data_IF_259132880213
#
_entry.id   IF_259132880213
#
_cell.length_a   1.000
_cell.length_b   1.000
_cell.length_c   1.000
_cell.angle_alpha   90.00
_cell.angle_beta   90.00
_cell.angle_gamma   90.00
#
_symmetry.space_group_name_H-M   'P 1'
#
loop_
_entity.id
_entity.type
_entity.pdbx_description
1 polymer ?
#
# COMPACT_ATOMS: atom_id res chain seq x y z
N UNK A 1 -22.39 -7.91 33.28
CA UNK A 1 -22.30 -7.11 31.87
C UNK A 1 -20.60 -6.93 31.81
N UNK A 2 -20.11 -6.94 33.29
CA UNK A 2 -18.65 -6.80 32.66
C UNK A 2 -17.93 -8.22 32.66
N UNK A 3 -18.40 -9.71 32.28
CA UNK A 3 -17.47 -11.04 32.33
C UNK A 3 -17.62 -10.96 30.45
N UNK A 4 -17.92 -10.38 29.62
CA UNK A 4 -17.56 -10.48 28.20
C UNK A 4 -16.80 -9.73 27.53
N UNK A 5 -15.86 -8.94 27.81
CA UNK A 5 -14.59 -8.45 27.28
C UNK A 5 -13.38 -9.59 27.12
N UNK A 6 -13.24 -9.97 26.17
CA UNK A 6 -12.34 -10.56 25.49
C UNK A 6 -11.16 -10.20 25.29
N UNK A 7 -9.99 -10.84 25.36
CA UNK A 7 -8.29 -9.93 24.82
C UNK A 7 -8.68 -10.00 24.01
N UNK A 8 -8.00 -8.57 22.78
CA UNK A 8 -7.63 -7.98 21.80
C UNK A 8 -9.14 -7.40 21.03
N UNK A 9 -10.25 -7.51 22.01
CA UNK A 9 -11.61 -6.54 21.53
C UNK A 9 -11.50 -5.18 21.47
N UNK A 10 -12.20 -4.90 20.50
CA UNK A 10 -12.50 -3.21 20.34
C UNK A 10 -13.41 -2.71 20.96
N UNK A 11 -12.46 -1.63 22.09
CA UNK A 11 -13.17 -0.72 23.07
C UNK A 11 -13.18 1.00 22.69
N UNK A 12 -14.12 2.00 22.99
CA UNK A 12 -13.77 2.94 23.26
C UNK A 12 -13.47 3.54 24.86
N UNK A 13 -12.27 3.93 25.16
CA UNK A 13 -12.16 4.62 26.09
C UNK A 13 -12.71 6.05 26.02
N UNK A 14 -13.74 6.09 26.96
CA UNK A 14 -14.30 7.14 27.07
C UNK A 14 -13.82 8.45 27.55
N UNK A 15 -12.89 8.17 28.71
CA UNK A 15 -11.57 9.22 28.90
C UNK A 15 -10.85 10.02 28.52
N UNK A 16 -10.43 9.05 27.43
CA UNK A 16 -9.81 9.54 26.65
C UNK A 16 -10.41 9.60 24.78
N UNK A 17 -11.41 9.39 24.96
CA UNK A 17 -12.35 9.73 23.73
C UNK A 17 -11.97 8.87 22.62
N UNK A 18 -11.13 7.91 22.53
CA UNK A 18 -10.29 7.22 21.78
C UNK A 18 -10.44 5.67 22.15
N UNK A 19 -10.55 4.65 20.63
CA UNK A 19 -10.64 3.98 20.29
C UNK A 19 -9.01 2.93 20.61
N UNK A 20 -9.29 1.97 21.65
CA UNK A 20 -8.32 1.01 21.76
C UNK A 20 -8.61 -0.16 21.77
N UNK A 21 -7.14 -1.60 21.98
CA UNK A 21 -7.80 -2.58 22.12
C UNK A 21 -7.28 -3.31 23.81
N UNK A 22 -8.48 -4.69 24.24
CA UNK A 22 -7.93 -4.85 25.27
C UNK A 22 -6.72 -5.99 25.35
N UNK A 23 -5.74 -6.17 25.99
CA UNK A 23 -4.83 -6.79 26.05
C UNK A 23 -4.58 -7.63 27.16
N UNK A 24 -5.47 -7.38 28.01
CA UNK A 24 -5.76 -8.06 29.59
C UNK A 24 -7.44 -8.30 30.08
N UNK A 25 -7.70 -9.20 30.29
CA UNK A 25 -8.63 -9.27 31.39
C UNK A 25 -8.76 -8.31 32.18
N UNK A 26 -10.05 -8.27 32.82
CA UNK A 26 -9.80 -7.16 34.55
C UNK A 26 -9.52 -7.63 35.06
N UNK A 27 -8.56 -6.50 35.99
CA UNK A 27 -8.58 -7.48 37.12
C UNK A 27 -9.86 -7.35 38.34
N UNK A 28 -9.27 -7.33 39.67
CA UNK A 28 -10.21 -8.18 40.87
C UNK A 28 -10.42 -6.12 41.34
N UNK A 29 -10.20 -5.57 40.77
CA UNK A 29 -10.09 -3.89 41.15
C UNK A 29 -11.28 -3.22 39.66
N UNK A 30 -11.28 -4.18 38.50
CA UNK A 30 -11.81 -3.91 37.43
C UNK A 30 -11.14 -2.97 36.70
N UNK A 31 -9.99 -3.21 36.79
CA UNK A 31 -8.75 -2.31 35.82
C UNK A 31 -8.18 -3.22 34.17
N UNK A 32 -8.31 -2.25 33.94
CA UNK A 32 -8.53 -3.25 32.55
C UNK A 32 -6.60 -2.75 31.38
N UNK A 33 -5.88 -3.53 31.25
CA UNK A 33 -5.21 -2.75 30.05
C UNK A 33 -5.60 -2.79 28.62
N UNK A 34 -5.18 -1.51 28.30
CA UNK A 34 -5.89 -1.17 26.73
C UNK A 34 -4.39 -0.77 26.25
N UNK A 35 -4.54 -1.06 24.71
CA UNK A 35 -3.80 -0.64 23.68
C UNK A 35 -4.03 0.73 23.02
N UNK A 36 -3.99 1.67 23.13
CA UNK A 36 -4.51 2.77 22.42
C UNK A 36 -3.31 3.42 21.53
N UNK A 37 -3.58 3.07 19.92
CA UNK A 37 -2.28 3.38 19.03
C UNK A 37 -0.89 2.41 19.80
N UNK A 38 -0.46 3.69 19.99
CA UNK A 38 1.08 2.69 20.50
C UNK A 38 1.42 2.96 21.97
N UNK A 39 0.39 3.41 22.81
CA UNK A 39 0.48 3.56 24.02
C UNK A 39 -0.59 2.70 24.87
N UNK A 40 -0.14 2.05 25.89
CA UNK A 40 -1.00 0.99 26.86
C UNK A 40 -1.35 2.18 27.75
N UNK A 41 -2.25 1.82 28.28
CA UNK A 41 -3.09 2.77 29.09
C UNK A 41 -3.69 1.53 30.08
N UNK A 42 -3.83 1.56 31.55
CA UNK A 42 -4.49 1.14 32.05
C UNK A 42 -6.06 1.53 32.88
N UNK A 43 -7.26 1.70 32.31
CA UNK A 43 -8.39 2.33 32.88
C UNK A 43 -9.41 1.03 33.26
N UNK A 44 -10.47 1.97 34.05
CA UNK A 44 -11.41 0.99 34.64
C UNK A 44 -12.24 0.48 33.82
N UNK A 45 -12.66 -0.70 33.65
CA UNK A 45 -13.88 -1.25 32.82
C UNK A 45 -15.35 -0.31 32.44
N UNK A 46 -15.33 0.71 34.44
CA UNK A 46 -16.53 1.44 33.35
C UNK A 46 -16.48 2.72 32.67
N UNK A 47 -15.18 2.99 32.14
CA UNK A 47 -14.54 3.85 31.39
C UNK A 47 -14.56 3.18 29.46
N UNK A 48 -14.43 2.07 30.11
CA UNK A 48 -14.68 1.42 28.14
C UNK A 48 -16.32 1.26 28.15
N UNK A 49 -16.48 1.63 26.50
CA UNK A 49 -17.81 1.34 25.81
C UNK A 49 -17.09 0.23 24.93
N UNK A 50 -18.49 -0.51 24.83
CA UNK A 50 -17.65 -2.07 23.38
C UNK A 50 -18.34 -1.43 22.42
N UNK A 51 -17.46 -1.21 21.47
CA UNK A 51 -17.38 -0.42 19.77
C UNK A 51 -17.67 -1.61 18.90
N UNK A 52 -19.10 -2.70 18.70
CA UNK A 52 -19.11 -3.61 17.50
C UNK A 52 -19.22 -2.96 16.17
N UNK A 53 -19.14 -1.89 15.98
CA UNK A 53 -19.37 -1.23 14.58
C UNK A 53 -18.32 -1.29 14.04
N UNK A 54 -16.84 -0.76 14.09
CA UNK A 54 -15.70 -0.32 14.02
C UNK A 54 -14.53 -1.86 13.25
N UNK A 55 -15.07 -3.21 13.62
CA UNK A 55 -14.21 -3.83 12.67
C UNK A 55 -14.41 -4.05 11.28
N UNK A 56 -15.57 -3.70 10.72
CA UNK A 56 -16.04 -3.22 9.67
C UNK A 56 -14.76 -2.08 8.84
N UNK A 57 -15.38 -0.91 9.93
CA UNK A 57 -14.75 0.20 9.43
C UNK A 57 -12.73 0.22 9.51
N UNK A 58 -12.10 -0.36 10.25
CA UNK A 58 -11.27 -0.26 10.54
C UNK A 58 -10.46 -0.72 9.50
N UNK A 59 -11.16 -2.56 8.89
CA UNK A 59 -10.58 -2.84 8.01
C UNK A 59 -10.76 -2.13 6.40
N UNK A 60 -12.02 -1.49 6.57
CA UNK A 60 -11.65 -0.30 5.10
C UNK A 60 -10.75 0.82 5.65
N UNK A 61 -11.35 1.64 6.49
CA UNK A 61 -9.94 2.45 6.78
C UNK A 61 -8.68 2.04 6.51
N UNK A 62 -8.51 0.42 7.16
CA UNK A 62 -6.51 0.84 7.10
C UNK A 62 -6.34 0.23 5.71
N UNK A 63 -7.36 -0.47 4.76
CA UNK A 63 -6.68 -0.87 3.36
C UNK A 63 -6.98 0.52 2.46
N UNK A 64 -7.74 1.29 2.55
CA UNK A 64 -7.56 2.37 2.09
C UNK A 64 -6.63 3.19 2.47
N UNK A 65 -6.02 3.32 3.55
CA UNK A 65 -4.76 4.12 4.25
C UNK A 65 -3.81 3.43 3.46
N UNK A 66 -3.57 1.95 3.29
CA UNK A 66 -2.71 1.36 2.65
C UNK A 66 -2.39 1.45 1.28
N UNK A 67 -3.60 1.71 0.66
CA UNK A 67 -3.52 1.82 -1.01
C UNK A 67 -3.20 3.74 -1.08
N UNK A 68 -3.92 4.33 -0.38
CA UNK A 68 -3.49 5.20 -0.32
C UNK A 68 -2.08 5.71 -0.30
N UNK A 69 -1.34 5.20 1.12
CA UNK A 69 0.17 5.20 1.16
C UNK A 69 0.97 4.93 0.48
N UNK A 70 0.78 3.61 -0.28
CA UNK A 70 1.30 2.44 -1.56
C UNK A 70 1.40 3.65 -2.32
N UNK A 71 0.12 4.62 -3.22
CA UNK A 71 0.05 5.48 -4.37
C UNK A 71 0.90 6.42 -4.30
N UNK A 72 1.16 7.12 -3.09
CA UNK A 72 1.55 8.05 -2.82
C UNK A 72 3.84 7.85 -2.78
N UNK A 73 3.49 6.55 -3.17
CA UNK A 73 5.25 6.06 -2.47
C UNK A 73 5.52 5.84 -4.12
N UNK A 74 4.63 5.24 -5.00
CA UNK A 74 5.08 4.72 -6.32
C UNK A 74 5.01 5.82 -7.26
N UNK A 75 6.49 6.38 -7.76
CA UNK A 75 6.87 7.11 -8.80
C UNK A 75 6.07 6.80 -10.24
N UNK A 76 5.98 8.08 -11.16
CA UNK A 76 5.44 7.23 -12.13
C UNK A 76 6.28 6.72 -13.33
N UNK A 77 7.62 6.95 -12.64
CA UNK A 77 9.35 6.43 -13.59
C UNK A 77 9.59 5.76 -13.05
N UNK A 78 10.23 4.84 -13.95
CA UNK A 78 11.36 3.66 -13.68
C UNK A 78 12.68 4.10 -14.53
N UNK A 79 13.56 3.48 -13.82
CA UNK A 79 14.79 4.23 -14.60
C UNK A 79 15.85 2.65 -14.50
N UNK A 80 15.69 1.93 -15.91
CA UNK A 80 16.25 1.16 -15.83
C UNK A 80 17.76 1.38 -17.08
N UNK A 81 18.44 1.97 -16.68
CA UNK A 81 19.85 2.29 -17.84
C UNK A 81 20.78 1.81 -16.98
N UNK A 82 21.47 0.88 -17.58
CA UNK A 82 23.06 0.20 -16.75
C UNK A 82 22.58 -1.22 -16.14
N UNK A 83 21.10 -1.58 -16.75
CA UNK A 83 20.76 -2.72 -16.24
C UNK A 83 21.10 -3.83 -17.08
N UNK A 84 21.35 -5.13 -16.50
CA UNK A 84 21.13 -6.12 -17.66
C UNK A 84 19.21 -6.67 -18.32
N UNK A 85 19.60 -7.16 -19.64
CA UNK A 85 18.55 -7.29 -19.99
C UNK A 85 17.54 -7.93 -18.67
N UNK A 86 17.72 -9.37 -18.05
CA UNK A 86 17.75 -10.30 -17.24
C UNK A 86 16.75 -9.24 -15.69
N UNK A 87 18.11 -8.13 -15.22
CA UNK A 87 17.29 -7.81 -13.91
C UNK A 87 16.29 -6.61 -14.16
N UNK A 88 16.56 -5.69 -15.49
CA UNK A 88 15.71 -4.80 -16.07
C UNK A 88 14.15 -5.33 -16.03
N UNK A 89 14.29 -6.78 -16.71
CA UNK A 89 12.95 -7.61 -16.73
C UNK A 89 11.64 -7.85 -15.47
N UNK A 90 13.34 -8.32 -14.36
CA UNK A 90 12.96 -8.48 -12.57
C UNK A 90 12.24 -6.82 -12.56
N UNK A 91 12.49 -6.13 -12.64
CA UNK A 91 12.77 -4.67 -11.79
C UNK A 91 11.46 -4.29 -12.58
N UNK A 92 11.33 -4.19 -14.08
CA UNK A 92 10.17 -3.86 -14.95
C UNK A 92 8.55 -4.55 -14.03
N UNK A 93 8.54 -5.94 -13.80
CA UNK A 93 7.95 -6.64 -13.51
C UNK A 93 7.18 -6.36 -12.31
N UNK A 94 7.92 -5.87 -11.32
CA UNK A 94 7.73 -5.61 -10.19
C UNK A 94 6.74 -4.25 -10.27
N UNK A 95 7.53 -2.99 -11.07
CA UNK A 95 7.08 -1.86 -11.25
C UNK A 95 6.10 -1.89 -11.92
N UNK A 96 5.67 -2.71 -12.80
CA UNK A 96 4.18 -2.65 -13.70
C UNK A 96 3.14 -3.27 -12.58
N UNK A 97 3.21 -4.28 -11.56
CA UNK A 97 2.31 -4.28 -10.70
C UNK A 97 2.34 -3.25 -9.91
N UNK A 98 3.56 -2.55 -9.08
CA UNK A 98 3.13 -1.56 -8.11
C UNK A 98 2.21 -0.74 -8.83
N UNK A 99 2.71 -0.41 -10.06
CA UNK A 99 1.76 1.08 -10.40
C UNK A 99 0.21 0.49 -10.84
N UNK A 100 -0.05 -0.54 -11.34
CA UNK A 100 -1.09 -1.15 -11.41
C UNK A 100 -2.02 -0.85 -10.52
N UNK A 101 -1.49 -1.64 -9.07
CA UNK A 101 -1.88 -1.13 -8.17
C UNK A 101 -2.45 -0.23 -6.98
N UNK A 102 -1.81 1.05 -7.33
CA UNK A 102 -1.21 2.02 -7.10
C UNK A 102 -2.53 2.88 -8.12
N UNK A 103 -3.09 2.01 -9.12
CA UNK A 103 -4.13 2.99 -9.91
C UNK A 103 -3.21 4.35 -10.87
N UNK A 104 -2.44 4.10 -10.98
CA UNK A 104 -1.92 5.27 -12.17
C UNK A 104 -2.09 4.40 -13.77
N UNK A 105 -2.67 5.64 -14.45
CA UNK A 105 -2.75 4.96 -15.69
C UNK A 105 -2.06 5.21 -16.84
N UNK A 106 -0.68 5.48 -16.76
CA UNK A 106 0.45 6.17 -17.29
C UNK A 106 1.52 6.17 -16.06
N UNK A 107 2.65 5.29 -17.11
CA UNK A 107 3.73 5.39 -16.49
C UNK A 107 4.77 5.21 -17.38
N UNK A 108 6.53 5.63 -16.75
CA UNK A 108 7.33 6.13 -17.67
C UNK A 108 8.71 5.46 -17.68
N UNK A 109 9.38 4.44 -18.77
CA UNK A 109 9.99 3.35 -18.31
C UNK A 109 11.60 3.97 -19.23
N UNK A 110 12.39 4.11 -18.34
CA UNK A 110 13.73 4.80 -18.85
C UNK A 110 14.87 4.10 -19.24
N UNK A 111 14.86 3.59 -20.49
CA UNK A 111 15.71 2.54 -20.67
C UNK A 111 17.15 3.10 -21.02
N UNK A 112 17.26 4.14 -21.90
CA UNK A 112 18.29 4.40 -22.63
C UNK A 112 18.32 4.50 -23.80
N UNK A 113 19.27 5.58 -24.40
CA UNK A 113 18.95 5.07 -26.12
C UNK A 113 20.64 3.92 -26.71
N UNK A 114 21.20 3.47 -25.95
CA UNK A 114 22.53 2.57 -26.17
C UNK A 114 22.31 1.25 -27.77
N UNK A 115 22.45 0.37 -27.25
CA UNK A 115 22.32 -0.64 -28.17
C UNK A 115 21.15 -1.48 -28.80
N UNK A 116 19.86 -0.62 -27.70
CA UNK A 116 18.52 -0.86 -28.11
C UNK A 116 18.15 -2.49 -27.68
N UNK A 117 19.08 -3.13 -27.08
CA UNK A 117 18.36 -4.33 -26.18
C UNK A 117 17.20 -3.97 -25.02
N UNK A 118 17.99 -2.98 -24.51
CA UNK A 118 16.56 -2.65 -23.19
C UNK A 118 15.16 -2.58 -23.97
N UNK A 119 15.37 -1.57 -24.89
CA UNK A 119 14.27 -1.31 -25.85
C UNK A 119 13.81 -2.03 -26.67
N UNK A 120 14.19 -3.30 -27.26
CA UNK A 120 13.32 -4.25 -27.56
C UNK A 120 12.92 -5.36 -26.74
N UNK A 121 13.63 -5.31 -25.72
CA UNK A 121 13.07 -6.74 -25.10
C UNK A 121 12.35 -6.29 -23.73
N UNK A 122 11.84 -4.60 -23.28
CA UNK A 122 10.51 -3.96 -23.25
C UNK A 122 9.44 -4.33 -23.81
N UNK A 123 9.55 -3.47 -24.76
CA UNK A 123 8.61 -4.04 -26.03
C UNK A 123 8.13 -5.63 -26.31
N UNK A 124 9.31 -6.26 -26.35
CA UNK A 124 8.94 -7.83 -26.14
C UNK A 124 7.56 -8.27 -24.90
N UNK A 125 8.38 -7.79 -24.25
CA UNK A 125 7.50 -8.02 -22.98
C UNK A 125 6.12 -7.08 -22.37
N UNK A 126 5.87 -5.84 -22.76
CA UNK A 126 4.86 -5.06 -22.56
C UNK A 126 3.86 -5.62 -23.80
N UNK A 127 4.05 -6.31 -24.90
CA UNK A 127 3.33 -6.58 -25.98
C UNK A 127 2.42 -7.58 -25.32
N UNK A 128 2.82 -8.52 -24.35
CA UNK A 128 2.13 -9.61 -23.92
C UNK A 128 1.51 -9.78 -22.57
N UNK A 129 1.76 -8.08 -22.09
CA UNK A 129 1.27 -8.18 -20.31
C UNK A 129 0.16 -7.35 -20.13
N UNK A 130 -1.13 -8.52 -19.51
CA UNK A 130 -1.95 -8.29 -19.17
C UNK A 130 -2.47 -6.96 -18.64
N UNK A 131 -1.55 -6.23 -17.89
CA UNK A 131 -2.16 -4.75 -17.19
C UNK A 131 -1.45 -3.81 -17.99
N UNK A 132 -1.02 -4.30 -19.04
CA UNK A 132 -0.50 -2.99 -20.50
C UNK A 132 -1.62 -2.96 -20.96
N UNK A 133 -2.22 -1.63 -21.64
CA UNK A 133 -3.22 -1.64 -22.64
C UNK A 133 -2.74 -0.98 -23.68
N UNK A 134 -1.44 0.05 -23.50
CA UNK A 134 -0.71 0.45 -24.71
C UNK A 134 0.86 0.41 -24.15
N UNK A 135 0.97 0.94 -25.54
CA UNK A 135 2.26 1.28 -25.07
C UNK A 135 3.18 2.22 -25.88
N UNK A 136 4.14 3.23 -25.87
CA UNK A 136 4.32 4.19 -27.30
C UNK A 136 6.14 4.56 -26.41
N UNK A 137 6.64 5.29 -28.03
CA UNK A 137 8.01 5.95 -27.39
C UNK A 137 7.70 6.99 -26.73
N UNK A 138 8.81 7.69 -26.20
CA UNK A 138 8.56 8.72 -25.60
C UNK A 138 8.91 9.93 -26.55
N UNK A 139 7.90 11.05 -26.49
CA UNK A 139 7.85 12.42 -27.17
C UNK A 139 9.11 13.23 -26.89
N UNK A 140 9.13 14.04 -28.09
CA UNK A 140 9.98 15.50 -27.24
C UNK A 140 9.59 16.04 -26.00
N UNK A 141 10.48 15.82 -25.30
CA UNK A 141 10.52 16.68 -23.59
C UNK A 141 10.14 14.98 -22.55
N UNK A 142 9.62 14.26 -23.31
CA UNK A 142 9.51 12.83 -22.36
C UNK A 142 10.60 12.00 -22.44
N UNK A 143 12.07 12.56 -23.27
CA UNK A 143 13.26 11.57 -22.98
C UNK A 143 13.07 10.87 -24.46
N UNK A 144 12.14 10.83 -25.15
CA UNK A 144 12.53 10.76 -26.68
C UNK A 144 12.69 8.86 -26.71
N UNK A 145 13.52 8.98 -27.64
CA UNK A 145 14.36 7.19 -27.96
C UNK A 145 14.58 6.61 -27.05
N UNK A 146 14.76 7.67 -25.29
CA UNK A 146 15.15 6.51 -24.22
C UNK A 146 14.43 6.12 -23.48
N UNK A 147 12.97 6.29 -23.75
CA UNK A 147 11.87 5.86 -23.18
C UNK A 147 10.55 5.43 -23.48
N UNK A 148 10.15 4.59 -22.85
CA UNK A 148 8.71 3.66 -23.26
C UNK A 148 8.03 4.47 -22.40
N UNK A 149 6.80 4.74 -23.18
CA UNK A 149 5.86 5.18 -22.17
C UNK A 149 4.43 4.38 -22.51
N UNK A 150 4.00 3.97 -20.92
CA UNK A 150 2.92 3.10 -21.12
C UNK A 150 1.77 3.41 -20.56
N UNK A 151 0.37 2.81 -21.34
CA UNK A 151 -0.98 2.97 -20.51
C UNK A 151 -1.23 1.58 -20.06
N UNK A 152 -1.81 1.73 -18.66
CA UNK A 152 -2.41 0.65 -18.00
C UNK A 152 -3.41 0.31 -18.25
N UNK A 153 -3.96 -0.88 -17.97
CA UNK A 153 -5.67 -1.15 -17.93
C UNK A 153 -6.51 -0.57 -16.86
#
# INVERSE_FOLDING_TARGET
PYTTLFRSETVEVLSLNQIGSVLELPDENGNVMVQVGLMKVNVHISTLRRSEMEEAEKTRMSTKKIIKSKSSYVKNEIDLRGKTLDEAMLDLDKYIDDVYIAGLREAYIIHGKGTGVLREGIKGYLKNHRNIKSYRGGKYGEGGDGVTVIELM
#
